data_IF_503742228853
#
_entry.id   IF_503742228853
#
_cell.length_a   1.000
_cell.length_b   1.000
_cell.length_c   1.000
_cell.angle_alpha   90.00
_cell.angle_beta   90.00
_cell.angle_gamma   90.00
#
_symmetry.space_group_name_H-M   'P 1'
#
loop_
_entity.id
_entity.type
_entity.pdbx_description
1 polymer ?
#
# COMPACT_ATOMS: atom_id res chain seq x y z
N UNK A 1 17.11 -11.02 -8.12
CA UNK A 1 16.80 -9.69 -7.12
C UNK A 1 15.82 -10.06 -6.40
N UNK A 2 15.59 -9.85 -5.25
CA UNK A 2 14.63 -9.87 -4.31
C UNK A 2 14.40 -8.45 -3.52
N UNK A 3 12.94 -8.20 -3.76
CA UNK A 3 12.22 -7.03 -3.04
C UNK A 3 11.57 -7.59 -1.89
N UNK A 4 11.79 -6.32 -1.05
CA UNK A 4 11.22 -6.53 0.28
C UNK A 4 10.39 -5.27 0.90
N UNK A 5 9.21 -5.09 1.42
CA UNK A 5 8.06 -4.20 1.45
C UNK A 5 8.15 -4.45 2.76
N UNK A 6 7.68 -3.54 3.21
CA UNK A 6 6.98 -3.33 5.20
C UNK A 6 5.66 -2.42 4.80
N UNK A 7 4.57 -3.24 5.16
CA UNK A 7 3.28 -3.08 5.15
C UNK A 7 3.31 -2.31 6.48
N UNK A 8 3.34 -2.55 7.67
CA UNK A 8 3.52 -1.97 8.58
C UNK A 8 4.15 -2.49 9.88
N UNK A 9 3.93 -1.90 11.29
CA UNK A 9 4.64 -2.39 12.45
C UNK A 9 4.30 -3.85 12.92
N UNK A 10 2.72 -4.05 12.65
CA UNK A 10 2.41 -5.19 13.73
C UNK A 10 1.79 -6.27 12.31
N UNK A 11 1.88 -7.30 13.36
CA UNK A 11 1.28 -8.45 12.32
C UNK A 11 -0.04 -8.34 11.81
N UNK A 12 -0.32 -8.81 10.44
CA UNK A 12 -1.26 -9.09 10.21
C UNK A 12 -1.40 -10.01 9.22
N UNK A 13 -2.85 -11.15 8.62
CA UNK A 13 -2.97 -11.68 7.79
C UNK A 13 -3.22 -10.83 6.46
N UNK A 14 -2.57 -11.27 5.34
CA UNK A 14 -2.64 -10.77 3.80
C UNK A 14 -3.64 -11.47 3.90
N UNK A 15 -4.76 -11.03 2.74
CA UNK A 15 -5.35 -11.64 1.76
C UNK A 15 -5.40 -11.51 0.47
N UNK A 16 -5.04 -10.25 0.21
CA UNK A 16 -4.10 -10.16 -1.78
C UNK A 16 -3.50 -9.37 -1.65
N UNK A 17 -2.58 -9.78 -2.85
CA UNK A 17 -2.00 -8.92 -3.13
C UNK A 17 -1.69 -9.24 -4.73
N UNK A 18 -1.80 -7.84 -5.02
CA UNK A 18 -1.93 -7.71 -6.59
C UNK A 18 -1.39 -6.62 -6.96
N UNK A 19 -0.86 -6.73 -8.10
CA UNK A 19 0.17 -6.04 -8.93
C UNK A 19 -0.91 -5.39 -10.44
N UNK A 20 -0.08 -3.92 -10.83
CA UNK A 20 -0.76 -3.61 -11.58
C UNK A 20 -0.34 -4.10 -12.83
N UNK A 21 -1.08 -3.57 -13.96
CA UNK A 21 -1.12 -3.99 -15.34
C UNK A 21 0.60 -3.50 -15.93
N UNK A 22 0.98 -2.10 -15.47
CA UNK A 22 2.45 -1.56 -16.27
C UNK A 22 3.00 -2.22 -15.08
N UNK A 23 2.94 -2.66 -13.93
CA UNK A 23 4.35 -3.28 -12.91
C UNK A 23 4.67 -2.44 -12.03
N UNK A 24 3.82 -1.08 -12.22
CA UNK A 24 4.87 -0.13 -11.46
C UNK A 24 4.14 -0.23 -9.88
N UNK A 25 3.29 -0.67 -9.68
CA UNK A 25 2.20 -0.57 -8.58
C UNK A 25 2.28 -2.08 -8.18
N UNK A 26 2.30 -2.18 -6.60
CA UNK A 26 1.65 -3.43 -6.44
C UNK A 26 0.76 -3.03 -4.98
N UNK A 27 -0.51 -3.71 -4.70
CA UNK A 27 -1.32 -3.61 -3.23
C UNK A 27 -1.41 -4.86 -3.06
N UNK A 28 -1.61 -4.53 -1.59
CA UNK A 28 -1.92 -5.30 -0.41
C UNK A 28 -2.55 -5.17 0.11
N UNK A 29 -3.81 -6.02 0.84
CA UNK A 29 -4.97 -6.50 1.50
C UNK A 29 -4.45 -7.15 3.10
N UNK A 30 -5.05 -6.94 3.68
CA UNK A 30 -4.97 -7.37 5.46
C UNK A 30 -6.26 -7.21 6.51
N UNK A 31 -5.70 -8.08 7.23
CA UNK A 31 -7.41 -8.38 8.35
C UNK A 31 -6.74 -6.69 9.20
N UNK A 32 -6.38 -5.88 8.83
CA UNK A 32 -5.86 -4.53 9.75
C UNK A 32 -7.16 -3.15 8.57
N UNK A 33 -8.03 -3.27 7.71
CA UNK A 33 -8.42 -2.46 6.97
C UNK A 33 -7.74 -1.28 6.25
N UNK A 34 -6.41 -1.85 6.05
CA UNK A 34 -5.89 -0.36 5.19
C UNK A 34 -5.48 -1.30 4.13
N UNK A 35 -5.33 -1.04 2.84
CA UNK A 35 -4.76 -1.25 1.55
C UNK A 35 -3.66 -0.63 1.38
N UNK A 36 -2.38 -0.61 1.38
CA UNK A 36 -1.19 -0.62 1.27
C UNK A 36 -1.24 -0.72 -0.24
N UNK A 37 -0.46 0.04 -0.98
CA UNK A 37 0.60 0.22 -2.67
C UNK A 37 1.24 0.57 -2.39
N UNK A 38 2.37 -0.04 -3.11
CA UNK A 38 3.67 0.38 -3.26
C UNK A 38 4.17 0.60 -4.54
N UNK A 39 5.11 1.51 -4.63
CA UNK A 39 5.69 1.50 -6.08
C UNK A 39 6.46 1.12 -6.35
N UNK A 40 7.17 -0.10 -7.08
CA UNK A 40 7.98 -0.68 -7.28
C UNK A 40 9.19 0.19 -8.07
N UNK A 41 8.89 1.34 -9.12
CA UNK A 41 9.86 1.76 -9.55
C UNK A 41 10.71 2.66 -8.75
N UNK A 42 9.69 3.88 -8.34
CA UNK A 42 10.88 4.06 -6.94
C UNK A 42 11.81 3.54 -6.25
N UNK A 43 11.50 2.87 -5.60
CA UNK A 43 12.13 1.56 -4.57
C UNK A 43 13.50 1.54 -5.50
N UNK A 44 13.64 1.15 -6.73
CA UNK A 44 14.79 1.03 -7.57
C UNK A 44 15.49 2.35 -7.54
N UNK A 45 15.43 3.38 -7.40
CA UNK A 45 15.93 4.69 -7.80
C UNK A 45 16.26 5.23 -6.29
N UNK A 46 15.68 4.94 -5.04
CA UNK A 46 16.44 4.74 -3.70
C UNK A 46 17.41 4.30 -3.22
N UNK A 47 17.58 3.26 -3.85
CA UNK A 47 18.86 2.32 -3.54
C UNK A 47 19.95 3.02 -3.80
N UNK A 48 19.88 3.92 -5.23
CA UNK A 48 21.51 4.18 -5.24
C UNK A 48 21.58 5.60 -5.19
N UNK A 49 20.06 6.52 -4.76
CA UNK A 49 20.70 7.98 -4.45
C UNK A 49 20.60 8.58 -3.34
N UNK A 50 20.18 7.78 -1.96
CA UNK A 50 19.95 7.37 -0.80
C UNK A 50 21.41 7.70 0.43
N UNK A 51 22.57 7.22 -0.45
CA UNK A 51 23.49 7.20 0.80
C UNK A 51 24.51 8.32 0.92
N UNK A 52 23.92 9.42 0.38
CA UNK A 52 24.79 10.81 0.89
C UNK A 52 24.23 11.96 1.86
N UNK A 53 22.93 11.95 2.38
CA UNK A 53 22.03 12.95 2.95
C UNK A 53 22.04 12.57 4.44
N UNK A 54 21.69 11.19 4.80
CA UNK A 54 21.33 11.45 6.09
C UNK A 54 21.73 10.13 6.86
N UNK A 55 22.86 9.54 6.52
CA UNK A 55 23.84 8.58 7.60
C UNK A 55 24.05 9.54 8.97
N UNK A 56 24.17 10.67 9.14
CA UNK A 56 24.42 11.35 10.66
C UNK A 56 23.17 11.41 11.54
N UNK A 57 21.90 11.95 11.10
CA UNK A 57 21.23 11.89 11.90
C UNK A 57 20.59 10.41 11.99
N UNK A 58 20.67 9.66 11.46
CA UNK A 58 19.91 7.64 11.45
C UNK A 58 20.84 7.05 12.10
N UNK A 59 22.44 7.38 12.10
CA UNK A 59 23.16 6.78 13.04
C UNK A 59 23.14 6.96 14.64
N UNK A 60 22.87 8.21 14.47
CA UNK A 60 22.18 8.35 16.29
C UNK A 60 21.12 7.84 16.49
N UNK A 61 19.91 7.80 15.53
CA UNK A 61 18.93 7.00 16.15
C UNK A 61 19.11 5.15 16.33
N UNK A 62 20.00 4.81 15.48
CA UNK A 62 20.17 3.61 15.66
C UNK A 62 20.91 2.98 16.72
N UNK A 63 21.47 4.00 16.93
CA UNK A 63 22.60 3.55 18.57
C UNK A 63 21.94 3.81 19.26
N UNK A 64 20.66 4.41 19.71
CA UNK A 64 19.73 4.95 20.60
C UNK A 64 18.64 4.08 20.36
N UNK A 65 17.95 3.59 19.56
CA UNK A 65 17.07 2.70 19.59
C UNK A 65 16.77 1.00 19.51
N UNK A 66 18.22 0.84 19.22
CA UNK A 66 18.53 -0.72 19.11
C UNK A 66 17.77 -1.39 17.50
N UNK A 67 17.53 -0.43 16.65
CA UNK A 67 16.33 -1.26 15.92
C UNK A 67 16.87 -1.63 14.60
N UNK A 68 17.20 -2.71 14.27
CA UNK A 68 17.74 -3.60 12.81
C UNK A 68 17.47 -2.47 11.76
N UNK A 69 18.91 -2.29 11.19
CA UNK A 69 19.43 -1.76 9.84
C UNK A 69 18.02 -1.77 9.05
N UNK A 70 17.93 -3.44 8.80
CA UNK A 70 17.05 -3.86 7.78
C UNK A 70 15.59 -3.37 7.85
N UNK A 71 15.18 -2.94 9.35
CA UNK A 71 13.92 -2.15 9.45
C UNK A 71 13.66 -0.56 9.04
N UNK A 72 14.88 0.02 9.26
CA UNK A 72 15.29 1.42 8.73
C UNK A 72 14.94 1.54 7.36
N UNK A 73 15.62 0.52 5.93
CA UNK A 73 15.74 0.88 4.65
C UNK A 73 14.54 0.36 4.04
N UNK A 74 13.62 -1.07 4.92
CA UNK A 74 12.65 -1.28 4.24
C UNK A 74 11.89 -0.63 4.11
N UNK A 75 11.38 -0.65 2.64
CA UNK A 75 10.75 0.66 2.02
C UNK A 75 9.12 0.18 2.57
N UNK A 76 8.37 1.58 2.86
CA UNK A 76 6.79 1.69 3.31
C UNK A 76 6.32 1.61 2.08
N UNK A 77 4.79 1.71 2.26
CA UNK A 77 3.83 1.54 1.37
C UNK A 77 3.66 3.35 1.10
N UNK A 78 3.91 3.38 -0.38
CA UNK A 78 4.37 4.87 -1.11
C UNK A 78 2.72 5.12 -0.79
N UNK A 79 1.53 4.52 -0.92
CA UNK A 79 0.28 5.16 -0.49
C UNK A 79 -0.43 4.19 -0.37
N UNK A 80 -2.12 4.91 0.29
CA UNK A 80 -2.73 4.16 1.12
C UNK A 80 -4.09 4.36 1.20
N UNK A 81 -4.92 3.48 1.34
CA UNK A 81 -6.52 4.20 1.42
C UNK A 81 -6.65 3.29 2.87
N UNK A 82 -7.68 3.83 3.53
CA UNK A 82 -8.49 3.02 4.67
C UNK A 82 -9.83 3.35 4.43
N UNK A 83 -10.91 2.28 3.89
CA UNK A 83 -11.99 2.63 4.20
C UNK A 83 -13.04 1.66 5.05
N UNK A 84 -12.22 1.20 6.33
CA UNK A 84 -13.06 0.58 7.68
C UNK A 84 -13.45 -0.52 7.65
N UNK A 85 -13.08 -1.48 6.66
CA UNK A 85 -13.59 -2.84 6.57
C UNK A 85 -12.63 -3.74 6.95
N UNK A 86 -12.54 -4.48 8.08
CA UNK A 86 -11.66 -5.97 8.02
C UNK A 86 -11.04 -6.77 6.74
N UNK A 87 -12.02 -6.51 6.28
CA UNK A 87 -11.86 -7.54 5.20
C UNK A 87 -12.34 -6.99 3.67
N UNK A 88 -11.35 -6.91 3.04
CA UNK A 88 -11.42 -6.67 1.81
C UNK A 88 -10.66 -7.37 0.51
N UNK A 89 -11.03 -7.30 -0.27
CA UNK A 89 -9.85 -7.42 -1.92
C UNK A 89 -9.90 -6.23 -2.47
N UNK A 90 -8.53 -5.75 -2.79
CA UNK A 90 -7.97 -5.31 -4.27
C UNK A 90 -7.62 -5.90 -5.53
N UNK A 91 -8.19 -4.79 -6.67
CA UNK A 91 -7.81 -5.17 -7.68
C UNK A 91 -7.41 -3.71 -8.57
N UNK A 92 -5.84 -4.25 -9.56
CA UNK A 92 -5.74 -2.68 -10.48
C UNK A 92 -6.63 -2.69 -11.45
N UNK A 93 -7.25 -2.19 -12.51
CA UNK A 93 -7.56 -1.71 -13.78
C UNK A 93 -7.19 -1.49 -15.05
N UNK A 94 -7.00 -1.35 -16.09
CA UNK A 94 -5.99 -1.13 -17.06
C UNK A 94 -5.29 0.31 -16.78
N UNK A 95 -5.81 1.28 -16.61
CA UNK A 95 -5.25 2.60 -15.71
C UNK A 95 -4.18 2.16 -14.91
N UNK A 96 -4.03 1.34 -14.49
CA UNK A 96 -3.46 1.57 -12.77
C UNK A 96 -4.85 2.21 -11.92
N UNK A 97 -5.64 2.18 -12.32
CA UNK A 97 -6.62 2.76 -10.87
C UNK A 97 -6.95 1.27 -9.90
N UNK A 98 -7.52 1.57 -8.91
CA UNK A 98 -7.27 0.59 -8.10
C UNK A 98 -8.69 0.85 -7.16
N UNK A 99 -9.42 -0.79 -7.85
CA UNK A 99 -10.86 -0.64 -7.31
C UNK A 99 -10.67 -1.82 -5.90
N UNK A 100 -11.06 -1.69 -5.14
CA UNK A 100 -11.56 -2.58 -3.39
C UNK A 100 -13.32 -2.57 -3.33
N UNK A 101 -12.86 -3.72 -3.39
CA UNK A 101 -14.20 -4.62 -3.08
C UNK A 101 -14.09 -4.99 -1.33
N UNK A 102 -15.49 -4.36 -0.77
CA UNK A 102 -15.42 -4.67 0.57
C UNK A 102 -16.52 -6.44 0.56
N UNK A 103 -16.21 -7.00 1.73
CA UNK A 103 -16.42 -8.40 2.09
C UNK A 103 -17.35 -7.95 3.24
N UNK A 104 -17.78 -6.91 3.64
CA UNK A 104 -19.56 -6.91 4.42
C UNK A 104 -20.43 -7.22 4.15
N UNK A 105 -20.82 -8.17 3.02
CA UNK A 105 -21.88 -8.47 2.70
C UNK A 105 -23.15 -7.34 2.04
N UNK A 106 -22.42 -5.55 1.97
CA UNK A 106 -23.94 -4.99 1.49
C UNK A 106 -23.39 -4.78 -0.01
N UNK A 107 -22.32 -5.12 -0.86
CA UNK A 107 -22.43 -5.30 -2.06
C UNK A 107 -21.11 -4.02 -2.87
N UNK A 108 -20.61 -3.58 -1.30
CA UNK A 108 -19.76 -1.96 -1.81
C UNK A 108 -18.77 -2.16 -2.33
N UNK A 109 -17.96 -1.71 -2.96
CA UNK A 109 -16.96 -1.53 -4.35
C UNK A 109 -16.71 0.18 -3.85
N UNK A 110 -15.64 0.08 -4.16
CA UNK A 110 -14.88 1.29 -3.82
C UNK A 110 -13.78 1.32 -5.54
N UNK A 111 -14.35 2.57 -5.90
CA UNK A 111 -12.77 3.03 -6.90
C UNK A 111 -12.03 4.50 -6.31
N UNK A 112 -10.78 3.56 -5.68
CA UNK A 112 -9.47 4.54 -5.33
C UNK A 112 -8.55 5.33 -6.23
N UNK A 113 -8.77 6.86 -6.10
CA UNK A 113 -8.13 7.77 -6.77
C UNK A 113 -6.87 7.48 -5.95
N UNK A 114 -5.51 7.27 -6.13
CA UNK A 114 -4.39 7.42 -5.26
C UNK A 114 -3.74 8.48 -6.00
N UNK A 115 -2.87 9.26 -5.92
CA UNK A 115 -2.12 10.33 -6.25
C UNK A 115 -0.56 9.27 -6.96
N UNK A 116 -0.41 8.94 -8.15
CA UNK A 116 0.66 8.07 -8.54
C UNK A 116 2.08 8.48 -8.54
N UNK A 117 2.03 9.71 -8.45
CA UNK A 117 3.37 10.83 -8.45
C UNK A 117 3.77 10.81 -6.98
N UNK A 118 2.77 11.08 -6.54
CA UNK A 118 3.49 11.75 -4.51
C UNK A 118 2.98 10.88 -3.34
N UNK A 119 1.90 9.87 -3.82
CA UNK A 119 1.51 8.83 -2.79
C UNK A 119 1.10 9.69 -2.10
N UNK A 120 1.02 8.87 -0.84
CA UNK A 120 0.23 9.14 0.49
C UNK A 120 -0.84 8.69 0.68
N UNK A 121 -1.88 8.95 2.26
CA UNK A 121 -2.71 8.52 2.17
C UNK A 121 -3.94 9.28 1.50
N UNK A 122 -5.14 8.45 0.83
CA UNK A 122 -5.70 9.17 0.30
C UNK A 122 -7.40 8.68 0.61
N UNK A 123 -8.33 9.79 0.82
CA UNK A 123 -9.47 9.51 0.96
C UNK A 123 -10.56 9.61 -0.24
N UNK A 124 -10.03 9.76 -1.30
CA UNK A 124 -10.38 9.95 -2.60
C UNK A 124 -11.27 8.72 -3.15
N UNK A 125 -12.29 8.01 -3.19
CA UNK A 125 -12.66 7.27 -3.50
C UNK A 125 -14.55 7.40 -4.03
N UNK A 126 -14.84 6.86 -5.37
CA UNK A 126 -15.51 6.71 -5.62
C UNK A 126 -16.43 5.68 -4.83
N UNK A 127 -18.11 5.34 -4.44
CA UNK A 127 -18.65 4.35 -3.49
C UNK A 127 -19.49 3.56 -4.94
N UNK A 128 -19.55 2.44 -5.22
CA UNK A 128 -20.69 1.76 -5.88
C UNK A 128 -21.01 0.58 -5.36
N UNK A 129 -22.24 0.47 -4.96
CA UNK A 129 -23.57 -0.28 -4.49
C UNK A 129 -23.95 -1.50 -5.78
N UNK A 130 -23.73 -2.73 -5.92
CA UNK A 130 -24.17 -3.73 -5.85
C UNK A 130 -25.93 -3.72 -5.20
N UNK A 131 -26.77 -3.38 -6.22
CA UNK A 131 -28.38 -3.79 -6.08
C UNK A 131 -28.83 -5.18 -6.84
N UNK A 132 -29.62 -6.07 -5.92
CA UNK A 132 -30.22 -6.53 -6.16
C UNK A 132 -31.76 -6.45 -6.97
N UNK A 133 -31.80 -6.39 -8.09
CA UNK A 133 -32.94 -5.77 -8.61
C UNK A 133 -34.20 -6.90 -7.87
N UNK A 134 -35.16 -6.69 -7.10
CA UNK A 134 -35.75 -7.46 -6.78
C UNK A 134 -36.54 -7.51 -8.02
N UNK A 135 -37.21 -8.20 -8.76
CA UNK A 135 -37.96 -8.69 -9.32
C UNK A 135 -39.71 -8.69 -8.28
#
# INVERSE_FOLDING_TARGET
MTHEFRRGTEKAKIFSLEFSPTNEFFSCTSDRGTIHIFNMIKDKKEDTSGRKKDDSIFSGLKRLMRIPKKILITPRSFACFRNGDFKCFSVFGPNDELFVVSCDGNGKFYEVNFDKKKGGETTDAQVYVLREEND
#
